data_IF_011929333395
#
_entry.id   IF_011929333395
#
_cell.length_a   1.000
_cell.length_b   1.000
_cell.length_c   1.000
_cell.angle_alpha   90.00
_cell.angle_beta   90.00
_cell.angle_gamma   90.00
#
_symmetry.space_group_name_H-M   'P 1'
#
loop_
_entity.id
_entity.type
_entity.pdbx_description
1 polymer ?
#
# COMPACT_ATOMS: atom_id res chain seq x y z
N UNK A 1 -15.62 9.40 -15.39
CA UNK A 1 -14.68 9.48 -13.97
C UNK A 1 -13.02 8.55 -13.80
N UNK A 2 -12.02 9.23 -13.56
CA UNK A 2 -11.07 8.38 -13.42
C UNK A 2 -10.77 7.46 -12.41
N UNK A 3 -10.90 6.11 -12.24
CA UNK A 3 -10.66 5.80 -11.42
C UNK A 3 -9.33 5.57 -11.20
N UNK A 4 -8.35 5.13 -10.15
CA UNK A 4 -7.19 4.70 -9.22
C UNK A 4 -7.20 4.09 -8.48
N UNK A 5 -6.43 2.79 -8.48
CA UNK A 5 -6.23 1.96 -7.42
C UNK A 5 -4.95 1.95 -6.43
N UNK A 6 -5.05 1.83 -5.34
CA UNK A 6 -3.63 1.68 -4.16
C UNK A 6 -3.91 0.70 -3.71
N UNK A 7 -3.17 -0.26 -4.13
CA UNK A 7 -2.85 -1.87 -3.61
C UNK A 7 -1.18 -2.24 -2.75
N UNK A 8 -1.73 -2.04 -1.45
CA UNK A 8 -0.99 -2.45 -0.05
C UNK A 8 -0.68 -4.09 -0.10
N UNK A 9 0.45 -4.47 -0.34
CA UNK A 9 0.42 -5.95 -0.01
C UNK A 9 1.37 -5.93 1.21
N UNK A 10 1.18 -7.28 1.98
CA UNK A 10 2.28 -7.11 3.04
C UNK A 10 2.29 -8.81 3.55
N UNK A 11 3.36 -8.94 4.30
CA UNK A 11 3.85 -10.12 4.87
C UNK A 11 3.97 -10.17 6.05
N UNK A 12 3.20 -11.38 7.15
CA UNK A 12 3.55 -11.30 8.55
C UNK A 12 3.82 -12.79 8.79
N UNK A 13 4.58 -12.86 9.89
CA UNK A 13 4.37 -14.09 10.24
C UNK A 13 3.51 -14.89 10.85
N UNK A 14 2.52 -15.90 10.66
CA UNK A 14 1.47 -16.26 11.22
C UNK A 14 1.66 -16.48 12.78
N UNK A 15 2.48 -17.09 13.57
CA UNK A 15 3.16 -16.44 14.86
C UNK A 15 2.94 -15.58 15.83
N UNK A 16 2.88 -14.46 14.80
CA UNK A 16 2.89 -13.03 14.81
C UNK A 16 1.37 -12.71 15.53
N UNK A 17 0.01 -13.25 15.07
CA UNK A 17 -0.88 -12.97 14.95
C UNK A 17 -1.28 -13.21 15.96
N UNK A 18 -2.70 -12.21 16.70
CA UNK A 18 -2.94 -12.24 18.58
C UNK A 18 -2.01 -12.04 19.30
N UNK A 19 -0.66 -11.68 19.22
CA UNK A 19 0.37 -10.33 19.80
C UNK A 19 -0.59 -9.51 20.23
N UNK A 20 0.08 -9.14 21.70
CA UNK A 20 -0.55 -7.10 21.58
C UNK A 20 1.36 -6.87 21.43
N UNK A 21 1.11 -6.45 20.48
CA UNK A 21 2.80 -5.60 20.04
C UNK A 21 2.36 -4.93 18.98
N UNK A 22 3.40 -4.52 17.91
CA UNK A 22 3.39 -3.69 16.72
C UNK A 22 3.91 -4.93 15.59
N UNK A 23 2.74 -5.34 15.18
CA UNK A 23 3.18 -6.39 14.05
C UNK A 23 4.35 -6.47 13.38
N UNK A 24 5.12 -7.44 13.60
CA UNK A 24 6.74 -7.10 12.35
C UNK A 24 5.84 -7.53 11.07
N UNK A 25 6.28 -6.65 10.02
CA UNK A 25 6.03 -7.19 8.53
C UNK A 25 7.61 -7.65 8.22
N UNK A 26 7.61 -9.25 7.31
CA UNK A 26 8.43 -9.46 6.93
C UNK A 26 8.89 -9.04 5.33
N UNK A 27 7.59 -8.63 4.54
CA UNK A 27 7.55 -7.90 3.68
C UNK A 27 6.05 -6.75 3.56
N UNK A 28 6.34 -5.85 2.94
CA UNK A 28 5.58 -4.73 1.92
C UNK A 28 5.88 -4.03 1.01
N UNK A 29 4.43 -4.35 0.05
CA UNK A 29 4.39 -4.06 -1.21
C UNK A 29 4.00 -2.60 -1.17
N UNK A 30 3.70 -1.66 -2.31
CA UNK A 30 2.66 -1.22 -2.28
C UNK A 30 2.88 -0.76 -3.95
N UNK A 31 1.44 -1.05 -4.88
CA UNK A 31 1.43 -1.07 -6.28
C UNK A 31 0.19 -0.01 -5.99
N UNK A 32 0.49 1.15 -7.86
CA UNK A 32 -0.78 1.97 -8.02
C UNK A 32 -1.03 1.97 -9.46
N UNK A 33 -2.10 1.79 -9.47
CA UNK A 33 -2.57 2.10 -10.88
C UNK A 33 -3.76 3.11 -11.25
N UNK A 34 -3.17 3.39 -12.64
CA UNK A 34 -4.45 4.78 -12.90
C UNK A 34 -4.33 6.01 -12.56
N UNK A 35 -2.83 5.86 -12.11
CA UNK A 35 -2.48 7.37 -11.57
C UNK A 35 -2.13 8.15 -12.56
N UNK A 36 -2.39 9.74 -13.08
CA UNK A 36 -1.96 10.28 -14.29
C UNK A 36 -1.00 11.00 -13.66
N UNK A 37 -0.02 11.07 -15.22
CA UNK A 37 0.86 11.80 -14.69
C UNK A 37 1.44 12.95 -14.13
N UNK A 38 0.96 13.65 -13.32
CA UNK A 38 0.62 15.27 -12.68
C UNK A 38 0.96 14.90 -10.87
N UNK A 39 0.45 13.40 -10.71
CA UNK A 39 0.06 13.08 -9.53
C UNK A 39 1.21 12.02 -9.36
N UNK A 40 2.00 11.41 -10.29
CA UNK A 40 3.18 10.73 -10.11
C UNK A 40 4.84 11.24 -8.96
N UNK A 41 4.70 12.38 -9.37
CA UNK A 41 6.00 13.29 -8.74
C UNK A 41 5.67 13.45 -7.01
N UNK A 42 4.25 13.50 -6.74
CA UNK A 42 3.83 13.37 -5.13
C UNK A 42 3.97 12.50 -4.58
N UNK A 43 3.74 10.94 -5.14
CA UNK A 43 4.21 9.59 -4.78
C UNK A 43 5.73 9.54 -4.02
N UNK A 44 6.71 10.35 -4.40
CA UNK A 44 7.92 10.02 -4.44
C UNK A 44 8.31 10.54 -3.01
N UNK A 45 7.65 11.71 -2.67
CA UNK A 45 7.42 12.38 -0.89
C UNK A 45 7.38 11.09 0.23
N UNK A 46 6.56 9.75 -0.37
CA UNK A 46 5.81 8.97 0.69
C UNK A 46 6.33 7.96 0.71
N UNK A 47 6.99 7.41 -1.23
CA UNK A 47 7.94 6.08 -1.32
C UNK A 47 9.06 6.67 -1.87
N UNK A 48 9.92 7.13 -1.23
CA UNK A 48 11.23 7.47 -1.70
C UNK A 48 12.24 6.38 -2.72
N UNK A 49 11.69 5.10 -2.89
CA UNK A 49 12.40 4.25 -3.39
C UNK A 49 11.34 3.65 -4.78
N UNK A 50 10.64 4.18 -5.15
CA UNK A 50 9.35 4.13 -5.95
C UNK A 50 10.42 3.55 -7.30
N UNK A 51 10.05 2.42 -7.82
CA UNK A 51 10.91 2.25 -8.96
C UNK A 51 9.28 2.36 -10.15
N UNK A 52 10.03 3.01 -11.07
CA UNK A 52 8.85 3.14 -11.94
C UNK A 52 9.37 1.63 -12.66
N UNK A 53 7.81 0.64 -12.50
CA UNK A 53 7.87 -0.67 -13.13
C UNK A 53 7.63 -0.44 -14.91
N UNK A 54 8.14 -0.90 -16.02
CA UNK A 54 7.63 -0.97 -17.07
C UNK A 54 6.12 -1.42 -17.02
N UNK A 55 5.63 -0.52 -17.25
CA UNK A 55 4.52 -1.01 -17.58
C UNK A 55 2.93 -0.31 -16.58
N UNK A 56 2.79 1.18 -16.65
CA UNK A 56 2.64 1.92 -15.95
C UNK A 56 1.92 1.83 -14.83
N UNK A 57 2.21 0.50 -13.85
CA UNK A 57 1.64 0.61 -12.63
C UNK A 57 3.44 0.85 -11.82
N UNK A 58 3.01 1.75 -10.63
CA UNK A 58 3.82 2.37 -9.73
C UNK A 58 4.12 1.42 -8.52
N UNK A 59 5.52 0.69 -8.30
CA UNK A 59 5.48 -0.28 -7.52
C UNK A 59 6.82 0.35 -6.05
N UNK A 60 6.26 0.60 -5.07
CA UNK A 60 7.26 0.12 -4.12
C UNK A 60 7.46 -0.70 -2.80
N UNK A 61 8.94 -1.56 -3.07
CA UNK A 61 8.99 -2.61 -1.98
C UNK A 61 10.34 -2.51 -1.10
N UNK A 62 9.82 -2.76 0.20
CA UNK A 62 10.49 -3.00 1.23
C UNK A 62 10.91 -4.08 2.16
N UNK A 63 12.45 -4.09 2.18
CA UNK A 63 12.80 -5.56 2.86
C UNK A 63 12.92 -5.25 4.51
N UNK A 64 12.76 -4.20 5.03
CA UNK A 64 13.16 -3.81 6.38
C UNK A 64 12.50 -4.42 7.57
N UNK A 65 12.89 -4.56 8.96
CA UNK A 65 12.38 -4.38 9.67
C UNK A 65 11.10 -3.08 10.08
N UNK A 66 10.23 -3.18 9.52
CA UNK A 66 9.10 -2.29 9.67
C UNK A 66 7.58 -3.17 10.23
N UNK A 67 7.25 -2.67 10.72
CA UNK A 67 6.15 -3.14 11.98
C UNK A 67 4.75 -2.51 10.74
N UNK A 68 3.29 -3.26 10.75
CA UNK A 68 2.43 -2.98 9.99
C UNK A 68 1.67 -1.55 10.71
N UNK A 69 1.57 -1.29 11.92
CA UNK A 69 1.53 0.59 12.46
C UNK A 69 1.82 1.49 11.44
N UNK A 70 3.51 1.14 11.27
CA UNK A 70 4.22 2.14 10.75
C UNK A 70 3.87 2.40 9.77
N UNK A 71 3.98 1.59 8.69
CA UNK A 71 2.71 0.94 7.18
C UNK A 71 1.76 1.64 6.99
N UNK A 72 0.69 1.45 7.97
CA UNK A 72 -0.39 1.87 7.62
C UNK A 72 -0.48 3.29 8.21
N UNK A 73 0.52 4.19 8.92
CA UNK A 73 0.58 5.66 9.02
C UNK A 73 1.08 5.90 7.23
N UNK A 74 2.09 5.35 6.65
CA UNK A 74 2.84 5.69 5.40
C UNK A 74 1.80 5.78 4.63
N UNK A 75 0.64 4.62 4.20
CA UNK A 75 -0.83 4.46 3.63
C UNK A 75 -1.46 5.85 3.75
N UNK A 76 -2.12 5.71 4.69
CA UNK A 76 -3.14 6.76 5.54
C UNK A 76 -2.69 8.19 5.32
N UNK A 77 -0.94 8.59 5.10
CA UNK A 77 -0.70 9.98 4.88
C UNK A 77 -1.24 10.52 3.30
N UNK A 78 -0.88 9.22 2.78
CA UNK A 78 -0.47 9.39 0.89
C UNK A 78 -2.02 9.23 0.50
N UNK A 79 -3.25 8.69 1.21
CA UNK A 79 -4.16 8.46 1.02
C UNK A 79 -4.81 9.71 1.30
N UNK A 80 -4.46 10.42 2.49
CA UNK A 80 -5.05 12.02 2.56
C UNK A 80 -4.42 12.92 1.87
N UNK A 81 -3.24 12.68 1.34
CA UNK A 81 -2.80 13.68 0.14
C UNK A 81 -3.81 13.91 -1.07
N UNK A 82 -3.93 12.51 -1.44
CA UNK A 82 -5.25 12.11 -2.70
C UNK A 82 -6.25 12.69 -2.02
N UNK A 83 -6.94 12.44 -1.23
CA UNK A 83 -8.21 13.18 -0.80
C UNK A 83 -7.76 14.92 -0.95
N UNK A 84 -6.92 15.26 -1.11
CA UNK A 84 -6.72 16.87 -1.02
C UNK A 84 -6.71 17.16 -2.36
N UNK A 85 -6.14 16.38 -3.15
CA UNK A 85 -6.23 16.58 -4.56
C UNK A 85 -6.98 16.03 -5.45
N UNK A 86 -8.06 16.04 -4.98
CA UNK A 86 -9.77 15.68 -5.31
C UNK A 86 -9.67 13.70 -5.18
N UNK A 87 -8.73 12.73 -5.26
CA UNK A 87 -9.94 11.82 -5.16
C UNK A 87 -10.34 11.36 -4.19
N UNK A 88 -11.27 10.74 -3.84
CA UNK A 88 -11.85 10.41 -3.16
C UNK A 88 -12.04 8.69 -2.77
N UNK A 89 -12.03 8.24 -1.53
CA UNK A 89 -11.76 6.56 -1.57
C UNK A 89 -13.03 6.17 -1.42
N UNK A 90 -13.38 5.48 -2.80
CA UNK A 90 -14.98 4.96 -3.29
C UNK A 90 -15.18 3.66 -2.58
N UNK A 91 -14.10 2.43 -2.24
CA UNK A 91 -14.32 0.99 -2.36
C UNK A 91 -13.20 0.81 -1.14
N UNK A 92 -12.87 0.05 -0.19
CA UNK A 92 -11.64 -0.49 0.30
C UNK A 92 -12.21 -2.05 0.24
N UNK A 93 -11.64 -2.88 -0.23
CA UNK A 93 -11.48 -4.62 -0.32
C UNK A 93 -10.09 -5.09 0.10
N UNK A 94 -10.07 -6.19 1.32
CA UNK A 94 -9.25 -6.77 1.95
C UNK A 94 -9.34 -8.36 1.20
N UNK A 95 -8.09 -8.71 0.91
CA UNK A 95 -7.71 -9.89 0.67
C UNK A 95 -6.93 -10.63 1.23
N UNK A 96 -6.81 -11.82 1.88
CA UNK A 96 -5.86 -12.96 2.64
C UNK A 96 -5.62 -13.97 2.09
N UNK A 97 -4.19 -14.19 1.93
CA UNK A 97 -3.55 -15.52 1.71
C UNK A 97 -2.59 -16.13 2.65
N UNK A 98 -3.21 -17.66 2.68
CA UNK A 98 -2.11 -18.24 3.77
C UNK A 98 -1.30 -19.06 3.28
N UNK A 99 0.14 -19.10 3.44
CA UNK A 99 1.29 -20.27 2.74
C UNK A 99 2.08 -20.29 3.96
N UNK A 100 2.70 -21.64 4.05
CA UNK A 100 3.80 -22.18 5.18
C UNK A 100 4.49 -21.59 6.35
N UNK A 101 3.39 -20.76 6.69
CA UNK A 101 3.48 -19.86 8.07
C UNK A 101 3.77 -18.32 7.58
N UNK A 102 3.57 -17.98 6.65
CA UNK A 102 3.25 -16.36 6.42
C UNK A 102 1.91 -15.95 5.86
N UNK A 103 1.36 -15.44 6.17
CA UNK A 103 -0.28 -14.46 6.00
C UNK A 103 0.35 -13.43 5.14
N UNK A 104 -0.24 -13.52 4.14
CA UNK A 104 -0.13 -12.24 3.20
C UNK A 104 -1.62 -11.68 3.17
N UNK A 105 -1.23 -10.62 3.12
CA UNK A 105 -2.57 -9.37 3.02
C UNK A 105 -2.54 -8.56 2.10
N UNK A 106 -3.81 -8.56 1.06
CA UNK A 106 -3.39 -7.21 -0.01
C UNK A 106 -4.76 -6.41 0.62
N UNK A 107 -4.90 -5.40 0.39
CA UNK A 107 -5.76 -4.23 1.12
C UNK A 107 -5.81 -3.23 -0.45
N UNK A 108 -6.91 -3.13 -0.98
CA UNK A 108 -7.03 -2.62 -2.32
C UNK A 108 -8.12 -1.65 -1.76
N UNK A 109 -7.74 -0.32 -1.83
CA UNK A 109 -8.10 1.18 -2.18
C UNK A 109 -8.94 1.56 -3.41
N UNK A 110 -10.11 1.82 -3.66
CA UNK A 110 -10.09 2.27 -4.75
C UNK A 110 -11.12 3.83 -4.82
N UNK A 111 -10.08 4.28 -5.51
CA UNK A 111 -10.55 6.59 -5.52
C UNK A 111 -11.14 6.42 -7.19
N UNK A 112 -11.98 7.83 -6.41
CA UNK A 112 -12.59 8.47 -7.75
C UNK A 112 -12.48 9.83 -7.87
N UNK A 113 -12.19 10.80 -9.21
CA UNK A 113 -12.10 11.71 -8.60
C UNK A 113 -13.24 12.52 -9.69
#
# INVERSE_FOLDING_TARGET
MPLCTVVLSYEVYEGSLGTYGPLPLLSWNVSINGLRGPYRPGMQKFFPELQESVGKSLAYSQNEKVTLPQTMVTITTYLNWLDNEGFKVVGCTMDSSVYSGGVTKTQIYTLQM
#
